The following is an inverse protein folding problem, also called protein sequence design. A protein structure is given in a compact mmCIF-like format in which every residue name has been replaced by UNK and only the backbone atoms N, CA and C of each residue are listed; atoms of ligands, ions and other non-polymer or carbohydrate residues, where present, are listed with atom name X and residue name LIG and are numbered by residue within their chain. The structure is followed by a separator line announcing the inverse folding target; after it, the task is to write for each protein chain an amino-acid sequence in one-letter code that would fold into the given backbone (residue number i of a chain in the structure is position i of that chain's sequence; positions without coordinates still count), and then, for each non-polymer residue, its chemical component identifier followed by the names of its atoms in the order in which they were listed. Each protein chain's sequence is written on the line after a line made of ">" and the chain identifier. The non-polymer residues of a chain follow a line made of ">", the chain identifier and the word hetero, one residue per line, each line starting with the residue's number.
data_IF_199840219237
#
_entry.id   IF_199840219237
#
_cell.length_a   1.000
_cell.length_b   1.000
_cell.length_c   1.000
_cell.angle_alpha   90.00
_cell.angle_beta   90.00
_cell.angle_gamma   90.00
#
_symmetry.space_group_name_H-M   'P 1'
#
loop_
_entity.id
_entity.type
_entity.pdbx_description
1 polymer ?
#
# COMPACT_ATOMS: atom_id res chain seq x y z
N UNK A 1 20.15 -4.21 -13.73
CA UNK A 1 18.70 -4.17 -14.49
C UNK A 1 17.94 -3.20 -14.08
N UNK A 2 17.83 -1.75 -14.67
CA UNK A 2 17.29 -0.89 -14.64
C UNK A 2 15.80 -0.49 -15.06
N UNK A 3 15.12 -1.26 -14.39
CA UNK A 3 13.40 -1.35 -14.86
C UNK A 3 12.84 -0.29 -14.77
N UNK A 4 12.54 0.16 -13.47
CA UNK A 4 12.23 1.11 -13.37
C UNK A 4 12.66 2.42 -14.43
N UNK A 5 13.93 3.07 -14.95
CA UNK A 5 14.33 3.61 -15.35
C UNK A 5 14.10 3.59 -17.10
N UNK A 6 14.27 2.16 -17.49
CA UNK A 6 13.69 1.48 -18.89
C UNK A 6 11.84 1.72 -18.97
N UNK A 7 11.57 1.77 -18.08
CA UNK A 7 10.18 2.09 -18.01
C UNK A 7 9.43 3.52 -17.78
N UNK A 8 10.62 4.25 -17.24
CA UNK A 8 9.92 5.87 -17.06
C UNK A 8 9.64 6.24 -16.19
N UNK A 9 10.06 5.37 -14.77
CA UNK A 9 9.11 5.28 -13.70
C UNK A 9 10.03 6.70 -12.59
N UNK A 10 11.49 6.65 -13.29
CA UNK A 10 12.42 7.03 -12.62
C UNK A 10 13.30 7.56 -14.11
N UNK A 11 13.66 9.16 -13.57
CA UNK A 11 14.51 9.71 -14.98
C UNK A 11 15.66 8.74 -15.03
N UNK A 12 16.91 8.94 -15.51
CA UNK A 12 18.05 8.49 -16.40
C UNK A 12 19.26 8.65 -15.00
N UNK A 13 19.26 9.78 -14.60
CA UNK A 13 20.07 9.89 -13.64
C UNK A 13 19.30 9.32 -12.17
N UNK A 14 18.35 8.68 -11.86
CA UNK A 14 17.95 8.57 -10.94
C UNK A 14 17.35 9.61 -10.05
N UNK A 15 17.48 10.54 -9.87
CA UNK A 15 17.72 11.32 -8.71
C UNK A 15 16.09 11.98 -8.69
N UNK A 16 15.33 11.75 -9.69
CA UNK A 16 13.80 11.81 -9.78
C UNK A 16 12.49 11.12 -9.90
N UNK A 17 11.58 10.99 -9.44
CA UNK A 17 10.32 9.94 -9.32
C UNK A 17 9.34 10.84 -10.87
N UNK A 18 9.31 10.14 -11.78
CA UNK A 18 8.20 10.46 -12.50
C UNK A 18 6.23 10.46 -11.65
N UNK A 19 6.29 11.21 -11.01
CA UNK A 19 4.82 11.30 -10.33
C UNK A 19 3.55 10.47 -11.20
N UNK A 20 3.75 11.13 -12.45
CA UNK A 20 2.40 11.35 -13.26
C UNK A 20 2.69 9.32 -13.76
N UNK A 21 3.59 8.94 -14.07
CA UNK A 21 3.82 7.97 -14.64
C UNK A 21 3.70 6.75 -13.37
N UNK A 22 4.47 7.12 -11.79
CA UNK A 22 4.25 6.28 -11.18
C UNK A 22 2.71 6.09 -10.45
N UNK A 23 1.90 7.26 -10.17
CA UNK A 23 0.65 7.05 -10.31
C UNK A 23 -0.84 5.90 -11.00
N UNK A 24 0.10 6.07 -12.59
CA UNK A 24 -0.32 5.11 -13.28
C UNK A 24 -0.33 3.98 -12.94
N UNK A 25 1.28 3.60 -12.49
CA UNK A 25 1.46 2.39 -12.21
C UNK A 25 0.93 1.42 -11.34
N UNK A 26 0.58 2.66 -10.01
CA UNK A 26 0.22 2.32 -8.62
C UNK A 26 -1.28 1.85 -8.95
N UNK A 27 -2.20 2.45 -9.06
CA UNK A 27 -3.15 2.86 -10.11
C UNK A 27 -4.25 1.23 -10.92
N UNK A 28 -2.83 1.21 -11.47
CA UNK A 28 -3.62 0.54 -13.05
C UNK A 28 -2.76 -0.84 -12.84
N UNK A 29 -1.40 -0.31 -12.57
CA UNK A 29 -0.33 -1.44 -13.05
C UNK A 29 0.17 -2.39 -11.57
N UNK A 30 -0.44 -2.07 -10.32
CA UNK A 30 0.23 -2.79 -9.09
C UNK A 30 -0.10 -3.87 -9.05
N UNK A 31 -1.62 -3.88 -8.77
CA UNK A 31 -2.59 -5.23 -8.78
C UNK A 31 -2.37 -6.70 -10.04
N UNK A 32 -1.71 -6.16 -10.91
CA UNK A 32 -1.68 -7.40 -12.08
C UNK A 32 0.26 -7.88 -11.03
N UNK A 33 1.09 -6.53 -11.49
CA UNK A 33 2.43 -7.17 -11.38
C UNK A 33 2.72 -7.29 -10.41
N UNK A 34 2.21 -7.30 -9.01
CA UNK A 34 2.31 -7.68 -7.41
C UNK A 34 1.02 -8.15 -6.96
N UNK A 35 0.42 -9.17 -7.65
CA UNK A 35 -0.79 -9.55 -6.96
C UNK A 35 -0.95 -9.57 -5.47
N UNK A 36 -1.52 -9.23 -4.73
CA UNK A 36 -1.82 -9.53 -3.36
C UNK A 36 -2.53 -10.93 -3.14
N UNK A 37 -1.77 -11.38 -2.54
CA UNK A 37 -2.14 -13.46 -1.76
C UNK A 37 -2.63 -12.92 -0.16
N UNK A 38 -4.04 -13.19 0.05
CA UNK A 38 -4.78 -13.46 0.96
C UNK A 38 -4.49 -14.51 1.81
N UNK A 39 -4.55 -14.37 2.58
CA UNK A 39 -4.15 -15.85 3.74
C UNK A 39 -5.35 -15.69 5.23
N UNK A 40 -5.59 -16.98 5.47
CA UNK A 40 -5.98 -16.86 6.48
C UNK A 40 -5.88 -15.92 7.80
N UNK A 41 -6.80 -16.10 9.05
CA UNK A 41 -6.66 -14.89 10.43
C UNK A 41 -5.53 -14.71 10.50
N UNK A 42 -4.68 -14.35 10.63
CA UNK A 42 -3.19 -14.22 11.60
C UNK A 42 -3.18 -13.03 12.13
N UNK A 43 -2.21 -13.24 13.28
CA UNK A 43 -1.57 -11.79 14.04
C UNK A 43 -0.49 -10.72 13.38
N UNK A 44 -1.18 -9.42 13.45
CA UNK A 44 -0.56 -8.65 12.56
C UNK A 44 -0.19 -7.13 12.55
N UNK A 45 0.68 -5.76 11.96
CA UNK A 45 0.26 -4.67 11.83
C UNK A 45 -0.97 -4.61 10.53
N UNK A 46 -1.94 -3.97 11.08
CA UNK A 46 -3.18 -3.34 10.43
C UNK A 46 -2.39 -2.98 8.20
N UNK A 47 -3.27 -3.53 7.81
CA UNK A 47 -2.98 -2.67 6.03
C UNK A 47 -3.78 -2.87 5.68
N UNK A 48 -3.86 -2.17 4.32
CA UNK A 48 -4.91 -1.91 3.27
C UNK A 48 -6.14 -0.79 4.02
N UNK A 49 -7.48 -1.13 3.77
CA UNK A 49 -8.51 -0.41 4.17
C UNK A 49 -8.34 -0.50 5.85
N UNK A 50 -7.91 -1.35 6.72
CA UNK A 50 -8.00 -1.64 8.13
C UNK A 50 -6.97 -0.86 8.64
N UNK A 51 -6.07 0.03 7.90
CA UNK A 51 -5.28 0.96 8.25
C UNK A 51 -5.69 2.73 7.92
N UNK A 52 -4.64 3.80 8.35
CA UNK A 52 -4.94 4.75 8.22
C UNK A 52 -4.03 4.66 6.75
N UNK A 53 -4.31 5.91 6.28
CA UNK A 53 -5.47 6.93 5.87
C UNK A 53 -6.79 6.43 5.21
N UNK A 54 -7.06 4.82 5.44
CA UNK A 54 -8.24 4.74 5.14
C UNK A 54 -9.33 4.27 5.59
N UNK A 55 -8.81 3.84 6.84
CA UNK A 55 -9.66 3.26 7.61
C UNK A 55 -10.92 4.62 8.76
N UNK A 56 -9.90 5.80 8.05
CA UNK A 56 -11.02 6.91 8.98
C UNK A 56 -12.11 7.33 8.02
N UNK A 57 -12.00 6.84 6.85
CA UNK A 57 -12.97 7.46 5.94
C UNK A 57 -13.93 6.10 5.37
N UNK A 58 -13.64 5.15 6.33
CA UNK A 58 -14.98 3.84 6.22
C UNK A 58 -15.72 3.51 7.60
N UNK A 59 -16.83 3.01 7.25
CA UNK A 59 -17.37 2.58 8.41
C UNK A 59 -16.76 1.41 9.76
N UNK A 60 -16.86 1.42 10.48
CA UNK A 60 -16.46 -0.13 11.40
C UNK A 60 -17.25 -1.25 10.92
N UNK A 61 -16.61 -2.54 10.81
CA UNK A 61 -17.29 -3.34 11.02
C UNK A 61 -16.93 -4.85 9.20
N UNK A 62 -16.00 -3.71 8.25
CA UNK A 62 -15.12 -4.29 7.13
C UNK A 62 -14.28 -5.69 7.58
N UNK A 63 -13.76 -6.49 6.79
CA UNK A 63 -12.74 -7.51 7.10
C UNK A 63 -11.67 -6.59 7.53
N UNK A 64 -10.86 -7.18 8.46
CA UNK A 64 -9.56 -6.73 9.15
C UNK A 64 -8.19 -7.46 8.12
N UNK A 65 -7.25 -6.58 7.64
CA UNK A 65 -6.68 -6.51 6.41
C UNK A 65 -5.02 -6.84 7.27
N UNK A 66 -4.32 -7.62 7.51
CA UNK A 66 -2.48 -7.38 8.23
C UNK A 66 -1.79 -7.95 7.77
N UNK A 67 -0.69 -7.43 7.82
CA UNK A 67 0.49 -8.02 7.69
C UNK A 67 1.18 -9.05 8.79
N UNK A 68 0.84 -10.47 8.29
CA UNK A 68 1.55 -11.20 9.71
C UNK A 68 2.58 -10.74 10.31
N UNK A 69 2.80 -10.30 11.32
CA UNK A 69 3.88 -9.82 12.81
C UNK A 69 3.62 -9.80 13.91
N UNK A 70 4.73 -10.41 14.58
CA UNK A 70 4.30 -10.77 16.03
C UNK A 70 4.48 -10.07 17.22
N UNK A 71 4.78 -8.28 16.69
CA UNK A 71 4.56 -7.38 17.30
C UNK A 71 3.15 -6.60 16.92
N UNK A 72 2.80 -6.99 16.35
CA UNK A 72 1.12 -6.81 15.92
C UNK A 72 -0.10 -7.14 16.76
N UNK A 73 -1.07 -5.80 16.91
CA UNK A 73 -2.06 -5.75 18.09
C UNK A 73 -3.22 -6.17 17.39
N UNK A 74 -3.59 -6.10 15.86
CA UNK A 74 -4.69 -6.75 15.75
C UNK A 74 -4.84 -8.21 14.90
N UNK A 75 -5.61 -8.43 14.61
CA UNK A 75 -6.49 -10.41 14.03
C UNK A 75 -7.43 -10.04 12.75
N UNK A 76 -6.49 -10.37 11.87
CA UNK A 76 -7.20 -10.08 10.56
C UNK A 76 -6.59 -10.94 9.45
N UNK A 77 -7.62 -10.85 7.79
CA UNK A 77 -6.57 -11.66 7.09
C UNK A 77 -5.14 -11.06 6.40
N UNK A 78 -4.77 -12.37 6.79
CA UNK A 78 -3.24 -11.82 6.17
C UNK A 78 -2.73 -11.65 4.67
N UNK A 79 -2.19 -10.60 4.80
CA UNK A 79 -1.62 -9.98 3.33
C UNK A 79 -0.25 -9.96 3.06
N UNK A 80 0.42 -10.74 2.05
CA UNK A 80 1.54 -10.83 1.87
C UNK A 80 2.60 -9.50 1.17
N UNK A 81 3.40 -8.45 2.30
CA UNK A 81 3.81 -7.33 1.98
C UNK A 81 4.57 -7.07 0.67
N UNK A 82 4.48 -6.17 0.09
CA UNK A 82 5.19 -6.36 -1.03
C UNK A 82 7.01 -6.26 -0.68
N UNK A 83 6.95 -6.14 0.47
CA UNK A 83 8.76 -6.50 0.76
C UNK A 83 8.44 -7.08 1.67
N UNK A 84 9.62 -8.04 2.00
CA UNK A 84 9.47 -8.64 3.94
C UNK A 84 9.96 -8.30 4.87
N UNK A 85 10.51 -6.78 4.71
CA UNK A 85 10.92 -5.80 5.84
C UNK A 85 10.07 -4.90 6.06
N UNK A 86 8.85 -5.09 5.14
CA UNK A 86 7.18 -3.83 5.48
C UNK A 86 6.81 -3.92 7.05
N UNK A 87 6.43 -5.25 7.58
CA UNK A 87 6.12 -4.94 8.89
C UNK A 87 6.84 -3.94 9.78
N UNK A 88 8.14 -4.68 10.02
CA UNK A 88 9.00 -4.27 10.39
C UNK A 88 9.54 -2.58 10.76
N UNK A 89 9.30 -2.67 9.57
CA UNK A 89 9.69 -0.47 9.30
C UNK A 89 8.71 0.34 9.08
N UNK A 90 7.29 -0.45 9.16
CA UNK A 90 6.02 -0.03 9.11
C UNK A 90 6.12 1.08 10.52
N UNK A 91 6.30 0.67 11.66
CA UNK A 91 6.36 1.52 12.71
C UNK A 91 7.52 2.43 13.08
N UNK A 92 8.64 2.80 11.72
CA UNK A 92 9.87 3.37 12.50
C UNK A 92 9.54 4.47 10.99
N UNK A 93 8.32 4.68 9.75
CA UNK A 93 7.76 5.60 9.28
C UNK A 93 6.61 5.57 9.10
N UNK A 94 5.96 6.60 9.78
CA UNK A 94 4.90 6.80 10.00
C UNK A 94 4.13 7.08 8.26
N UNK A 95 4.77 8.10 7.24
CA UNK A 95 4.69 8.52 6.35
C UNK A 95 4.69 7.49 4.97
N UNK A 96 5.79 6.64 5.43
CA UNK A 96 5.91 5.27 4.71
C UNK A 96 4.98 4.24 4.53
N UNK A 97 4.66 4.20 5.95
CA UNK A 97 3.98 3.13 6.27
C UNK A 97 2.15 3.47 5.86
N UNK A 98 1.67 4.96 5.68
CA UNK A 98 0.43 5.40 4.97
C UNK A 98 0.91 4.85 3.72
N UNK A 99 1.83 5.59 2.87
CA UNK A 99 1.74 5.14 1.57
C UNK A 99 1.65 3.48 0.72
N UNK A 100 2.55 2.38 2.45
CA UNK A 100 2.09 1.27 1.90
C UNK A 100 0.53 0.60 2.19
N UNK A 101 -0.14 0.99 3.28
CA UNK A 101 -1.49 1.20 3.19
C UNK A 101 -2.00 1.46 1.89
N UNK A 102 -1.77 2.31 1.59
CA UNK A 102 -2.69 2.79 0.37
C UNK A 102 -2.31 2.15 -0.72
N UNK A 103 -1.20 1.66 -0.91
CA UNK A 103 -0.81 0.70 -1.67
C UNK A 103 -1.10 -0.49 -1.78
N UNK A 104 -1.51 -1.49 -0.19
CA UNK A 104 -1.89 -2.28 -0.33
C UNK A 104 -3.33 -1.95 -0.93
N UNK A 105 -4.75 -1.31 -0.22
CA UNK A 105 -5.93 -1.27 -0.25
C UNK A 105 -5.72 -0.90 -2.11
N UNK A 106 -5.21 -0.50 -3.24
CA UNK A 106 -5.21 -0.15 -4.45
C UNK A 106 -5.05 -2.23 -5.02
N UNK A 107 -4.86 -2.87 -4.08
CA UNK A 107 -4.01 -4.41 -4.58
C UNK A 107 -5.50 -5.32 -4.04
N UNK A 108 -6.41 -4.36 -2.98
CA UNK A 108 -6.98 -5.69 -2.55
C UNK A 108 -8.58 -5.07 -2.32
N UNK A 109 -8.54 -3.87 -2.46
CA UNK A 109 -9.99 -2.80 -1.87
C UNK A 109 -10.78 -3.54 -2.78
N UNK A 110 -12.31 -3.01 -2.06
CA UNK A 110 -13.34 -2.81 -2.93
C UNK A 110 -13.41 -1.88 -3.89
N UNK A 111 -14.51 -1.24 -4.48
CA UNK A 111 -14.35 -0.17 -5.57
C UNK A 111 -13.97 1.10 -4.93
N UNK A 112 -14.70 1.54 -3.54
CA UNK A 112 -15.14 2.57 -2.28
C UNK A 112 -13.56 2.77 -1.91
N UNK A 113 -13.05 1.60 -1.55
CA UNK A 113 -11.57 1.68 -0.48
C UNK A 113 -10.37 2.18 -1.34
N UNK A 114 -10.61 1.64 -3.15
CA UNK A 114 -10.10 2.09 -3.94
C UNK A 114 -10.20 3.30 -4.29
N UNK A 115 -11.26 3.88 -4.69
CA UNK A 115 -11.87 5.52 -4.57
C UNK A 115 -11.01 6.02 -3.88
N UNK A 116 -11.36 5.97 -2.55
CA UNK A 116 -10.29 6.98 -1.00
C UNK A 116 -8.87 6.48 -1.78
N UNK A 117 -8.48 5.19 -1.77
CA UNK A 117 -7.02 5.33 -1.47
C UNK A 117 -6.57 6.00 -2.74
N UNK A 118 -6.64 6.21 -4.05
CA UNK A 118 -6.48 7.33 -5.09
C UNK A 118 -6.30 8.51 -4.52
N UNK A 119 -7.20 9.02 -3.69
CA UNK A 119 -7.62 10.57 -3.55
C UNK A 119 -6.36 10.96 -2.37
N UNK A 120 -6.11 9.68 -1.56
CA UNK A 120 -5.05 9.89 -0.29
C UNK A 120 -3.21 9.31 -0.92
N UNK A 121 -3.53 8.97 -2.27
CA UNK A 121 -2.47 9.10 -3.14
C UNK A 121 -1.85 10.35 -3.61
N UNK A 122 -3.07 10.95 -4.69
CA UNK A 122 -2.44 11.89 -5.00
C UNK A 122 -2.76 13.10 -4.18
N UNK A 123 -3.08 13.10 -2.96
CA UNK A 123 -2.82 14.03 -1.81
C UNK A 123 -1.12 13.73 -1.65
N UNK A 124 -0.35 12.52 -1.17
CA UNK A 124 0.96 12.22 -0.34
C UNK A 124 1.75 12.83 -1.70
N UNK A 125 1.10 12.55 -3.30
CA UNK A 125 2.60 12.59 -4.59
C UNK A 125 2.49 13.89 -4.55
N UNK A 126 1.23 15.22 -4.37
CA UNK A 126 1.57 16.78 -4.74
C UNK A 126 2.16 16.86 -3.35
N UNK A 127 2.82 16.79 -1.98
CA UNK A 127 2.65 17.23 -1.26
C UNK A 127 4.65 16.95 -0.54
N UNK A 128 5.10 15.85 -2.06
CA UNK A 128 6.10 15.69 -1.65
C UNK A 128 7.29 16.28 -2.46
#
# INVERSE_FOLDING_TARGET
>A
MNRCVVSGLINGDKSRVNKLALREFLIGGLKYAFPAEVSAKVRGIATAHSASPIKEKIAEGEDIYVWSHYLGTRRGFGVKPLYKTVPKIAEKNPALYELLVIADTLRIGKVREIEIAIEELDKRLNNV
#
